data_IF_485423180140
#
_entry.id   IF_485423180140
#
_cell.length_a   1.000
_cell.length_b   1.000
_cell.length_c   1.000
_cell.angle_alpha   90.00
_cell.angle_beta   90.00
_cell.angle_gamma   90.00
#
_symmetry.space_group_name_H-M   'P 1'
#
loop_
_entity.id
_entity.type
_entity.pdbx_description
1 polymer ?
#
# COMPACT_ATOMS: atom_id res chain seq x y z
N UNK A 1 -6.17 -2.51 -6.55
CA UNK A 1 -4.80 -2.39 -5.56
C UNK A 1 -3.86 -1.65 -6.44
N UNK A 2 -2.93 -0.44 -6.10
CA UNK A 2 -2.37 0.12 -6.50
C UNK A 2 -0.95 -0.40 -5.62
N UNK A 3 0.18 -0.15 -5.73
CA UNK A 3 1.58 -0.40 -5.04
C UNK A 3 2.68 -0.70 -5.41
N UNK A 4 3.56 -1.43 -4.72
CA UNK A 4 5.08 -1.94 -4.93
C UNK A 4 5.05 -3.03 -4.68
N UNK A 5 5.99 -3.77 -4.33
CA UNK A 5 6.36 -5.03 -3.90
C UNK A 5 5.56 -5.65 -2.94
N UNK A 6 4.92 -5.03 -1.83
CA UNK A 6 4.22 -5.24 -1.15
C UNK A 6 2.47 -6.17 -1.72
N UNK A 7 2.13 -5.26 -2.41
CA UNK A 7 1.06 -4.94 -3.31
C UNK A 7 1.08 -6.58 -4.14
N UNK A 8 2.41 -6.26 -5.23
CA UNK A 8 2.68 -6.88 -6.53
C UNK A 8 2.87 -8.50 -5.53
N UNK A 9 3.60 -8.87 -4.73
CA UNK A 9 3.52 -10.32 -4.12
C UNK A 9 4.06 -11.01 -5.13
N UNK A 10 4.53 -11.32 -6.03
CA UNK A 10 4.49 -12.14 -6.95
C UNK A 10 3.79 -13.00 -7.52
N UNK A 11 2.34 -11.93 -7.93
CA UNK A 11 1.36 -11.45 -9.22
C UNK A 11 1.68 -12.31 -10.22
N UNK A 12 1.40 -12.75 -11.40
CA UNK A 12 1.19 -12.87 -12.47
C UNK A 12 0.93 -11.09 -13.18
N UNK A 13 1.54 -10.52 -13.94
CA UNK A 13 1.27 -9.08 -14.03
C UNK A 13 0.72 -9.61 -15.33
N UNK A 14 0.45 -10.82 -16.14
CA UNK A 14 -0.31 -10.88 -17.40
C UNK A 14 -1.73 -10.90 -17.09
N UNK A 15 -1.77 -11.03 -16.29
CA UNK A 15 -3.52 -11.21 -15.51
C UNK A 15 -3.56 -10.55 -14.16
N UNK A 16 -4.14 -9.48 -14.40
CA UNK A 16 -4.75 -8.16 -13.37
C UNK A 16 -5.73 -9.03 -12.09
N UNK A 17 -6.27 -10.01 -12.48
CA UNK A 17 -7.23 -10.44 -11.22
C UNK A 17 -6.10 -11.33 -10.70
N UNK A 18 -4.87 -11.80 -11.17
CA UNK A 18 -3.80 -12.20 -9.95
C UNK A 18 -3.68 -11.49 -8.83
N UNK A 19 -4.09 -12.00 -7.63
CA UNK A 19 -3.67 -10.88 -6.62
C UNK A 19 -2.59 -11.23 -5.58
N UNK A 20 -2.04 -12.48 -6.49
CA UNK A 20 -0.12 -12.63 -6.03
C UNK A 20 -0.76 -13.32 -4.62
N UNK A 21 0.42 -13.24 -3.61
CA UNK A 21 0.73 -13.90 -2.43
C UNK A 21 0.72 -12.84 -1.05
N UNK A 22 0.54 -11.61 -1.38
CA UNK A 22 0.21 -10.54 -0.40
C UNK A 22 -0.91 -10.27 0.01
N UNK A 23 -1.06 -8.77 0.96
CA UNK A 23 -2.28 -8.99 1.57
C UNK A 23 -3.39 -8.52 0.25
N UNK A 24 -3.54 -8.35 -0.78
CA UNK A 24 -4.60 -8.47 -1.92
C UNK A 24 -5.20 -9.46 -2.30
N UNK A 25 -4.65 -10.87 -1.62
CA UNK A 25 -5.16 -12.13 -1.98
C UNK A 25 -6.05 -12.02 -0.96
N UNK A 26 -5.60 -11.86 0.57
CA UNK A 26 -6.25 -11.86 1.75
C UNK A 26 -7.35 -11.06 2.04
N UNK A 27 -7.32 -9.94 1.65
CA UNK A 27 -8.36 -9.07 1.59
C UNK A 27 -9.69 -9.29 0.43
N UNK A 28 -9.08 -9.74 -0.47
CA UNK A 28 -10.26 -9.90 -1.52
C UNK A 28 -11.15 -11.27 -1.32
N UNK A 29 -10.27 -12.56 -0.69
CA UNK A 29 -11.04 -13.50 -0.06
C UNK A 29 -11.83 -13.04 0.98
N UNK A 30 -11.41 -12.80 1.97
CA UNK A 30 -12.16 -12.09 2.77
C UNK A 30 -13.32 -11.18 2.74
N UNK A 31 -12.94 -10.27 1.89
CA UNK A 31 -14.37 -9.50 1.42
C UNK A 31 -15.39 -10.70 0.24
N UNK A 32 -14.99 -11.07 -0.11
CA UNK A 32 -16.00 -11.99 -0.98
C UNK A 32 -16.52 -13.11 -0.64
N UNK A 33 -15.88 -12.93 0.89
CA UNK A 33 -16.49 -14.44 1.87
C UNK A 33 -17.37 -13.67 2.32
N UNK A 34 -17.83 -12.14 2.99
CA UNK A 34 -18.74 -11.36 4.22
C UNK A 34 -19.80 -10.66 2.54
N UNK A 35 -19.09 -10.86 1.62
CA UNK A 35 -20.25 -10.64 0.72
C UNK A 35 -20.49 -10.45 -0.56
N UNK A 36 -21.18 -12.06 -0.64
CA UNK A 36 -21.03 -12.78 -1.33
C UNK A 36 -22.52 -12.52 -2.34
N UNK A 37 -23.25 -11.39 -1.80
CA UNK A 37 -24.60 -10.75 -2.66
C UNK A 37 -23.94 -9.68 -3.49
N UNK A 38 -22.52 -9.05 -3.20
CA UNK A 38 -21.83 -8.18 -4.56
C UNK A 38 -21.20 -8.78 -5.78
N UNK A 39 -21.01 -8.48 -6.33
CA UNK A 39 -19.71 -8.45 -7.86
C UNK A 39 -19.26 -7.86 -7.74
N UNK A 40 -18.15 -8.36 -7.19
CA UNK A 40 -16.84 -7.29 -6.96
C UNK A 40 -15.88 -7.72 -7.85
N UNK A 41 -15.50 -7.48 -8.52
CA UNK A 41 -14.07 -7.44 -9.44
C UNK A 41 -13.36 -6.79 -8.87
N UNK A 42 -12.29 -7.63 -8.50
CA UNK A 42 -10.36 -7.20 -7.89
C UNK A 42 -9.48 -7.50 -8.84
N UNK A 43 -8.62 -6.13 -8.99
CA UNK A 43 -7.96 -6.09 -9.65
C UNK A 43 -6.38 -5.50 -8.93
N UNK A 44 -5.71 -6.14 -9.46
CA UNK A 44 -4.37 -6.14 -8.86
C UNK A 44 -3.55 -5.34 -9.91
N UNK A 45 -2.47 -4.39 -9.50
CA UNK A 45 -1.82 -3.81 -10.25
C UNK A 45 -0.25 -3.40 -9.35
N UNK A 46 -0.29 -3.64 -7.76
CA UNK A 46 1.11 -3.78 -7.99
C UNK A 46 2.25 -3.88 -8.70
N UNK A 47 3.20 -3.39 -8.26
CA UNK A 47 4.82 -3.28 -9.48
C UNK A 47 5.92 -3.32 -8.11
N UNK A 48 6.67 -4.61 -7.97
CA UNK A 48 7.63 -4.12 -7.33
C UNK A 48 8.53 -2.96 -7.97
N UNK A 49 9.15 -2.69 -6.63
CA UNK A 49 10.56 -1.09 -6.78
C UNK A 49 9.60 -0.49 -7.41
N UNK A 50 8.47 0.10 -7.58
CA UNK A 50 7.43 1.14 -7.22
C UNK A 50 8.10 2.17 -7.00
N UNK A 51 8.07 2.96 -6.78
CA UNK A 51 8.12 4.59 -6.08
C UNK A 51 6.86 5.14 -6.81
N UNK A 52 6.71 6.60 -5.58
CA UNK A 52 5.64 7.55 -6.08
C UNK A 52 5.26 7.77 -8.13
N UNK A 53 6.46 8.30 -7.71
CA UNK A 53 6.78 8.60 -9.36
C UNK A 53 6.28 7.58 -10.67
N UNK A 54 6.82 5.79 -10.56
CA UNK A 54 6.73 5.64 -11.28
C UNK A 54 4.74 4.70 -10.98
N UNK A 55 4.53 5.41 -10.04
CA UNK A 55 3.09 4.97 -9.79
C UNK A 55 2.16 6.07 -10.71
N UNK A 56 2.57 7.26 -10.76
CA UNK A 56 1.98 8.32 -11.25
C UNK A 56 2.12 8.28 -12.89
N UNK A 57 3.44 7.82 -13.16
CA UNK A 57 3.49 7.53 -15.08
C UNK A 57 2.55 6.65 -15.41
N UNK A 58 2.16 5.51 -14.53
CA UNK A 58 1.15 3.97 -15.28
C UNK A 58 -0.51 4.52 -14.44
N UNK A 59 -0.15 5.31 -13.61
CA UNK A 59 -1.85 5.70 -13.37
C UNK A 59 -3.25 5.96 -13.68
N UNK A 60 -2.80 6.05 -15.07
CA UNK A 60 -4.00 6.23 -16.25
C UNK A 60 -4.26 4.78 -16.76
N UNK A 61 -3.37 4.10 -17.16
CA UNK A 61 -3.21 2.80 -17.74
C UNK A 61 -3.59 1.64 -16.70
N UNK A 62 -3.02 2.07 -15.48
CA UNK A 62 -3.26 1.14 -14.67
C UNK A 62 -4.25 0.95 -13.63
N UNK A 63 -5.22 2.01 -13.68
CA UNK A 63 -6.00 2.75 -12.92
C UNK A 63 -7.31 3.19 -13.64
N UNK A 64 -7.16 4.56 -13.80
CA UNK A 64 -8.10 5.34 -14.48
C UNK A 64 -8.92 4.97 -15.52
N UNK A 65 -8.34 4.15 -15.80
CA UNK A 65 -9.28 3.60 -17.54
C UNK A 65 -10.12 2.44 -17.00
N UNK A 66 -9.68 2.13 -15.52
CA UNK A 66 -10.62 1.10 -15.02
C UNK A 66 -12.16 1.39 -14.44
N UNK A 67 -12.22 3.12 -14.56
CA UNK A 67 -13.11 3.60 -13.66
C UNK A 67 -13.49 2.78 -12.29
N UNK A 68 -12.43 2.47 -11.61
CA UNK A 68 -12.78 2.00 -9.94
C UNK A 68 -13.99 2.15 -9.02
N UNK A 69 -14.75 1.86 -8.83
CA UNK A 69 -15.65 2.08 -7.32
C UNK A 69 -14.87 2.81 -6.20
N UNK A 70 -13.73 1.71 -5.89
CA UNK A 70 -12.28 1.84 -4.68
C UNK A 70 -11.23 1.74 -5.34
N UNK A 71 -10.33 2.62 -5.07
CA UNK A 71 -8.82 2.44 -5.57
C UNK A 71 -8.11 2.40 -4.19
N UNK A 72 -7.34 1.55 -3.51
CA UNK A 72 -6.60 1.29 -2.73
C UNK A 72 -4.99 1.53 -3.03
N UNK A 73 -3.90 2.64 -2.37
CA UNK A 73 -2.73 3.10 -2.23
C UNK A 73 -1.80 2.53 -1.28
N UNK A 74 -0.75 1.71 -1.41
CA UNK A 74 0.52 1.21 -0.31
C UNK A 74 2.00 1.55 -1.22
N UNK A 75 1.93 2.68 -1.46
CA UNK A 75 3.21 3.19 -1.67
C UNK A 75 4.31 4.40 -1.05
N UNK A 76 5.56 4.53 -1.42
CA UNK A 76 6.50 5.07 -0.54
C UNK A 76 7.27 4.57 0.00
N UNK A 77 7.38 3.19 0.10
CA UNK A 77 8.98 2.58 1.00
C UNK A 77 9.63 2.55 -0.16
N UNK A 78 9.66 2.72 -1.46
CA UNK A 78 10.85 2.36 -2.07
C UNK A 78 11.32 3.69 -2.19
N UNK A 79 10.56 4.94 -2.29
CA UNK A 79 11.18 6.37 -2.02
C UNK A 79 12.13 6.46 -1.13
N UNK A 80 12.03 5.71 0.23
CA UNK A 80 13.18 6.14 0.93
C UNK A 80 14.35 4.82 0.77
N UNK A 81 13.79 4.01 0.56
CA UNK A 81 14.83 2.52 0.56
C UNK A 81 15.85 2.71 -0.77
N UNK A 82 15.12 3.50 -1.65
CA UNK A 82 16.34 3.61 -2.78
C UNK A 82 17.18 5.09 -2.31
N UNK A 83 17.22 5.34 -1.19
CA UNK A 83 18.22 6.39 -1.06
C UNK A 83 19.48 5.54 -0.28
N UNK A 84 19.34 4.08 -0.24
CA UNK A 84 20.15 3.33 0.78
C UNK A 84 20.60 2.11 -0.48
N UNK A 85 19.92 2.10 -1.68
CA UNK A 85 20.35 1.21 -2.38
C UNK A 85 21.85 1.21 -2.80
N UNK A 86 22.37 0.01 -3.53
CA UNK A 86 23.53 0.69 -4.38
C UNK A 86 23.57 1.58 -5.15
N UNK A 87 22.29 2.29 -6.20
CA UNK A 87 22.13 3.06 -7.26
C UNK A 87 21.83 4.56 -6.67
N UNK A 88 21.51 4.29 -5.06
CA UNK A 88 21.51 5.75 -4.29
C UNK A 88 20.59 6.73 -4.97
N UNK A 89 19.39 6.01 -5.12
CA UNK A 89 18.18 7.05 -6.37
C UNK A 89 17.36 7.85 -5.28
N UNK A 90 18.04 9.22 -5.11
CA UNK A 90 17.83 9.83 -4.45
C UNK A 90 15.84 10.78 -4.31
N UNK A 91 14.96 9.72 -3.83
CA UNK A 91 14.05 10.58 -3.87
C UNK A 91 13.94 11.62 -2.72
N UNK A 92 13.02 13.21 -2.74
CA UNK A 92 13.22 13.92 -1.60
C UNK A 92 12.15 13.85 -1.04
N UNK A 93 11.60 14.22 0.18
CA UNK A 93 10.01 14.36 0.54
C UNK A 93 9.28 15.05 -0.35
N UNK A 94 9.86 16.28 -0.75
CA UNK A 94 9.34 16.66 -1.24
C UNK A 94 8.51 16.33 -2.80
N UNK A 95 10.02 15.60 -3.52
CA UNK A 95 9.60 15.13 -5.02
C UNK A 95 8.42 13.84 -4.27
N UNK A 96 8.58 13.17 -3.08
CA UNK A 96 7.38 12.38 -2.57
C UNK A 96 5.99 12.56 -2.42
N UNK A 97 6.18 13.90 -2.01
CA UNK A 97 4.46 14.95 -1.51
C UNK A 97 4.16 15.42 -2.85
N UNK A 98 4.99 15.45 -3.44
CA UNK A 98 4.29 16.28 -4.89
C UNK A 98 3.82 15.36 -6.12
N UNK A 99 4.39 14.02 -5.85
CA UNK A 99 4.41 12.78 -6.86
C UNK A 99 2.71 12.32 -6.83
N UNK A 100 2.50 12.12 -4.88
CA UNK A 100 1.72 11.35 -4.62
C UNK A 100 0.50 12.34 -4.61
N UNK A 101 0.30 13.66 -3.89
CA UNK A 101 -0.39 14.39 -4.17
C UNK A 101 -1.53 14.48 -5.84
N UNK A 102 -0.10 14.62 -6.53
CA UNK A 102 -0.53 14.33 -8.01
C UNK A 102 -1.58 12.99 -8.63
N UNK A 103 -0.65 11.86 -8.00
CA UNK A 103 -2.00 10.75 -8.01
C UNK A 103 -3.20 11.09 -7.21
N UNK A 104 -3.37 11.52 -6.37
CA UNK A 104 -4.65 11.86 -5.37
C UNK A 104 -5.54 12.80 -6.01
N UNK A 105 -4.95 13.97 -6.89
CA UNK A 105 -5.41 15.16 -7.55
C UNK A 105 -6.32 14.62 -8.72
N UNK A 106 -5.32 13.34 -9.68
CA UNK A 106 -5.77 12.76 -10.56
C UNK A 106 -6.94 11.70 -10.44
N UNK A 107 -6.64 11.13 -9.37
CA UNK A 107 -7.75 10.15 -8.82
C UNK A 107 -9.41 10.75 -8.97
N UNK A 108 -9.07 11.90 -7.78
CA UNK A 108 -10.35 12.75 -7.50
C UNK A 108 -10.71 13.59 -8.48
N UNK A 109 -9.75 13.91 -9.74
CA UNK A 109 -10.83 14.77 -10.87
C UNK A 109 -10.98 13.68 -11.91
N UNK A 110 -11.10 12.80 -12.31
CA UNK A 110 -10.65 11.76 -13.17
C UNK A 110 -11.58 10.19 -13.29
N UNK A 111 -12.09 10.39 -12.15
CA UNK A 111 -12.82 9.08 -11.26
C UNK A 111 -13.82 9.48 -10.08
N UNK A 112 -14.95 8.88 -9.92
CA UNK A 112 -15.76 8.75 -8.37
C UNK A 112 -15.06 7.59 -7.34
N UNK A 113 -13.82 7.37 -7.83
CA UNK A 113 -12.89 6.63 -6.96
C UNK A 113 -13.21 6.95 -5.41
N UNK A 114 -13.76 5.94 -4.70
CA UNK A 114 -13.45 5.84 -2.79
C UNK A 114 -11.76 5.67 -2.82
N UNK A 115 -11.06 6.62 -2.66
CA UNK A 115 -9.84 6.67 -1.68
C UNK A 115 -9.18 6.01 -0.67
N UNK A 116 -8.65 4.70 -0.72
CA UNK A 116 -7.88 4.00 0.30
C UNK A 116 -6.78 4.37 0.63
N UNK A 117 -5.71 5.23 1.33
CA UNK A 117 -4.24 5.52 1.41
C UNK A 117 -4.20 4.29 2.89
N UNK A 118 -2.86 4.09 2.11
CA UNK A 118 -2.43 2.84 3.38
C UNK A 118 -0.87 3.22 3.58
N UNK A 119 -0.44 3.56 5.22
CA UNK A 119 0.94 3.82 5.09
C UNK A 119 1.44 3.02 5.17
N UNK A 120 2.97 3.28 4.65
CA UNK A 120 4.20 2.30 4.53
C UNK A 120 4.57 2.13 6.15
N UNK A 121 5.18 1.50 6.07
CA UNK A 121 5.55 0.51 7.50
C UNK A 121 7.19 0.19 7.09
N UNK A 122 7.74 0.31 8.48
CA UNK A 122 9.28 -0.42 8.48
C UNK A 122 9.21 -1.37 9.77
N UNK A 123 9.31 -2.36 9.96
CA UNK A 123 10.13 -3.18 11.10
C UNK A 123 11.04 -3.45 11.80
N UNK A 124 10.86 -4.09 12.48
CA UNK A 124 12.31 -3.92 13.35
C UNK A 124 13.13 -4.76 12.61
N UNK A 125 14.22 -4.03 12.06
CA UNK A 125 15.03 -5.17 11.48
C UNK A 125 16.59 -4.38 11.54
N UNK A 126 17.61 -5.24 11.92
CA UNK A 126 18.94 -4.19 12.17
C UNK A 126 19.73 -3.77 11.57
N UNK A 127 19.75 -3.59 10.22
CA UNK A 127 19.98 -2.82 9.22
C UNK A 127 19.35 -1.47 8.68
N UNK A 128 17.84 -1.24 8.97
CA UNK A 128 16.87 -0.56 8.66
C UNK A 128 16.13 0.45 9.55
N UNK A 129 17.25 0.89 10.44
CA UNK A 129 17.17 2.12 11.17
C UNK A 129 17.23 3.30 10.49
N UNK A 130 17.95 3.44 9.61
CA UNK A 130 17.70 4.81 8.53
C UNK A 130 16.85 5.14 8.02
N UNK A 131 16.22 4.05 7.87
CA UNK A 131 14.86 3.63 6.74
C UNK A 131 13.76 4.15 7.71
N UNK A 132 13.90 3.89 8.87
CA UNK A 132 12.79 4.37 10.20
C UNK A 132 12.82 5.68 10.22
N UNK A 133 13.87 6.60 10.35
CA UNK A 133 14.01 7.71 10.60
C UNK A 133 13.31 8.63 9.42
N UNK A 134 13.83 7.94 8.25
CA UNK A 134 13.29 8.60 7.07
C UNK A 134 11.80 8.54 7.48
N UNK A 135 11.18 7.40 7.44
CA UNK A 135 9.98 6.87 7.71
C UNK A 135 8.91 8.00 8.33
N UNK A 136 9.57 8.36 9.75
CA UNK A 136 8.69 9.42 10.36
C UNK A 136 8.41 10.58 9.54
N UNK A 137 9.42 11.09 8.70
CA UNK A 137 8.62 12.41 7.88
C UNK A 137 7.93 12.08 6.81
N UNK A 138 8.19 10.88 5.97
CA UNK A 138 7.33 10.57 4.89
C UNK A 138 6.18 9.97 5.75
N UNK A 139 6.25 9.24 6.44
CA UNK A 139 4.64 9.18 7.22
C UNK A 139 3.97 10.32 7.78
N UNK A 140 4.50 11.48 8.19
CA UNK A 140 3.78 12.53 8.61
C UNK A 140 3.10 13.35 7.02
N UNK A 141 3.71 13.72 6.11
CA UNK A 141 3.45 14.31 4.32
C UNK A 141 2.08 12.99 4.28
N UNK A 142 2.28 12.15 4.32
CA UNK A 142 1.20 10.77 3.77
C UNK A 142 0.17 10.77 5.15
N UNK A 143 0.37 11.50 5.74
CA UNK A 143 -1.13 11.76 6.60
C UNK A 143 -1.82 12.73 6.48
N UNK A 144 -0.89 14.05 5.81
CA UNK A 144 -1.49 15.16 5.57
C UNK A 144 -2.56 14.82 4.38
N UNK A 145 -1.84 14.36 3.60
CA UNK A 145 -1.96 13.81 2.17
C UNK A 145 -3.69 12.80 2.53
N UNK A 146 -3.67 11.89 3.40
CA UNK A 146 -5.16 11.05 3.89
C UNK A 146 -5.77 12.15 4.20
N UNK A 147 -5.69 12.98 5.17
CA UNK A 147 -6.67 13.82 5.57
C UNK A 147 -7.29 14.75 4.73
N UNK A 148 -7.03 15.06 3.72
CA UNK A 148 -7.37 15.85 2.47
C UNK A 148 -8.00 15.27 1.32
N UNK A 149 -7.56 13.68 1.47
CA UNK A 149 -7.86 12.94 0.03
C UNK A 149 -8.63 11.76 0.00
N UNK A 150 -8.38 11.12 1.25
CA UNK A 150 -8.61 9.45 1.76
C UNK A 150 -10.03 9.94 1.82
N UNK A 151 -10.96 8.88 1.63
CA UNK A 151 -11.76 8.29 2.43
C UNK A 151 -11.69 7.30 3.47
N UNK A 152 -10.72 6.54 3.37
CA UNK A 152 -10.41 5.35 4.36
C UNK A 152 -8.60 5.86 4.34
N UNK A 153 -8.44 5.77 5.88
CA UNK A 153 -6.82 6.00 6.12
C UNK A 153 -6.96 4.36 7.06
N UNK A 154 -5.70 4.11 6.55
CA UNK A 154 -4.88 2.93 7.12
C UNK A 154 -3.25 2.90 7.56
N UNK A 155 -3.15 3.37 8.95
CA UNK A 155 -2.09 3.42 9.45
C UNK A 155 -1.39 2.46 9.83
N UNK A 156 -0.87 1.25 9.02
CA UNK A 156 -0.08 0.26 9.38
C UNK A 156 1.34 0.56 10.32
N UNK A 157 2.10 1.29 10.01
CA UNK A 157 3.13 1.55 10.97
C UNK A 157 2.83 1.57 11.94
N UNK A 158 1.29 2.17 12.56
CA UNK A 158 0.87 2.39 14.21
C UNK A 158 0.28 1.27 14.49
N UNK A 159 -0.12 0.35 13.44
CA UNK A 159 -1.10 -1.20 13.89
C UNK A 159 0.32 -2.07 13.99
N UNK A 160 1.11 -2.31 12.77
CA UNK A 160 2.22 -2.79 13.00
C UNK A 160 2.96 -3.30 14.61
N UNK A 161 2.97 -1.84 15.15
CA UNK A 161 3.88 -1.41 16.21
C UNK A 161 2.88 -1.94 17.22
N UNK A 162 1.62 -1.59 17.40
CA UNK A 162 0.87 -2.21 18.46
C UNK A 162 0.95 -3.86 18.16
N UNK A 163 0.59 -4.60 17.05
CA UNK A 163 0.98 -5.69 17.05
C UNK A 163 2.80 -6.93 17.32
N UNK A 164 3.38 -5.56 17.29
CA UNK A 164 4.47 -6.40 18.04
C UNK A 164 4.56 -6.53 19.06
N UNK A 165 3.83 -5.69 20.10
CA UNK A 165 4.29 -5.55 21.74
C UNK A 165 3.41 -7.26 21.82
N UNK A 166 2.58 -7.86 21.07
CA UNK A 166 1.97 -8.72 21.47
C UNK A 166 2.37 -10.20 20.87
N UNK A 167 3.44 -9.87 19.99
CA UNK A 167 4.13 -10.86 19.16
C UNK A 167 5.13 -10.22 18.75
N UNK A 168 6.17 -10.45 20.13
CA UNK A 168 7.52 -9.64 20.17
C UNK A 168 8.68 -10.04 18.87
N UNK A 169 8.51 -11.54 18.74
CA UNK A 169 9.40 -11.51 17.31
C UNK A 169 9.08 -10.87 15.82
N UNK A 170 10.38 -9.90 15.66
CA UNK A 170 9.54 -9.24 14.57
C UNK A 170 9.91 -10.02 13.26
N UNK A 171 10.70 -11.29 13.01
CA UNK A 171 9.86 -11.89 11.88
C UNK A 171 9.20 -12.63 12.03
N UNK A 172 8.15 -12.10 12.58
CA UNK A 172 6.78 -13.45 13.35
C UNK A 172 6.17 -12.60 11.50
N UNK A 173 6.31 -11.61 11.23
CA UNK A 173 5.30 -10.78 10.07
C UNK A 173 6.33 -10.54 8.92
N UNK A 174 7.29 -10.54 9.23
CA UNK A 174 8.39 -9.72 7.74
C UNK A 174 9.79 -10.22 8.37
N UNK A 175 10.47 -11.07 6.95
CA UNK A 175 11.45 -11.72 7.55
C UNK A 175 12.75 -10.36 7.42
N UNK A 176 12.97 -9.54 6.61
CA UNK A 176 13.34 -8.50 6.01
C UNK A 176 12.65 -7.32 6.80
N UNK A 177 12.23 -6.83 7.50
CA UNK A 177 11.28 -5.80 8.39
C UNK A 177 10.69 -4.86 7.39
N UNK A 178 10.28 -5.15 6.17
CA UNK A 178 9.33 -5.14 4.75
C UNK A 178 8.97 -5.52 4.58
N UNK A 179 8.74 -6.52 3.49
CA UNK A 179 8.01 -7.92 3.22
C UNK A 179 7.36 -8.69 3.61
N UNK A 180 5.99 -8.26 3.86
CA UNK A 180 5.25 -9.24 5.01
C UNK A 180 5.64 -10.24 4.42
N UNK A 181 5.86 -11.64 5.34
CA UNK A 181 5.61 -13.03 5.03
C UNK A 181 4.03 -13.39 4.79
N UNK A 182 3.50 -14.42 5.14
CA UNK A 182 2.22 -15.08 5.46
C UNK A 182 1.46 -14.18 6.03
N UNK A 183 2.01 -14.59 7.43
CA UNK A 183 1.43 -13.87 8.47
C UNK A 183 1.28 -12.49 8.44
N UNK A 184 2.68 -11.36 8.18
CA UNK A 184 2.42 -10.01 8.19
C UNK A 184 1.26 -9.92 6.69
N UNK A 185 1.05 -10.42 5.52
CA UNK A 185 0.26 -10.72 4.34
C UNK A 185 -1.15 -10.99 5.01
N UNK A 186 -1.45 -11.88 5.81
CA UNK A 186 -2.75 -12.16 6.58
C UNK A 186 -2.98 -11.07 7.25
N UNK A 187 -2.37 -10.44 8.11
CA UNK A 187 -2.33 -9.35 9.06
C UNK A 187 -2.97 -7.84 8.49
N UNK A 188 -2.01 -7.71 7.39
CA UNK A 188 -2.89 -6.38 6.09
C UNK A 188 -3.86 -6.82 5.68
N UNK A 189 -4.08 -8.29 5.22
CA UNK A 189 -5.64 -8.30 4.41
C UNK A 189 -6.63 -8.16 5.24
N UNK A 190 -6.81 -8.51 6.94
CA UNK A 190 -7.59 -8.90 7.74
C UNK A 190 -7.79 -7.08 7.85
N UNK A 191 -6.73 -5.71 8.48
CA UNK A 191 -6.94 -4.85 8.44
C UNK A 191 -7.73 -4.08 7.52
N UNK A 192 -7.28 -4.85 6.03
CA UNK A 192 -7.69 -3.84 4.81
C UNK A 192 -9.47 -4.05 4.47
N UNK A 193 -10.00 -5.63 4.95
CA UNK A 193 -11.09 -6.04 4.64
C UNK A 193 -11.99 -5.40 5.50
N UNK A 194 -11.39 -4.90 7.03
CA UNK A 194 -12.84 -4.56 8.39
C UNK A 194 -12.57 -3.31 7.93
N UNK A 195 -11.53 -2.26 7.44
CA UNK A 195 -11.62 -0.58 6.94
C UNK A 195 -12.47 -0.58 6.03
N UNK A 196 -12.44 -1.48 5.19
CA UNK A 196 -13.15 -0.64 3.52
C UNK A 196 -15.05 -1.03 4.16
N UNK A 197 -15.08 -1.72 4.74
CA UNK A 197 -16.20 -2.28 4.72
C UNK A 197 -17.76 -1.27 5.00
N UNK A 198 -17.09 -0.06 5.68
CA UNK A 198 -18.33 1.30 5.23
C UNK A 198 -18.50 1.21 3.74
N UNK A 199 -16.89 1.41 2.85
CA UNK A 199 -17.69 1.44 1.26
C UNK A 199 -18.46 0.30 0.88
N UNK A 200 -18.39 -0.70 1.38
CA UNK A 200 -18.92 -1.54 0.45
C UNK A 200 -20.61 -1.79 0.65
N UNK A 201 -21.17 -0.71 1.23
CA UNK A 201 -22.74 -0.94 1.57
C UNK A 201 -23.71 0.38 0.44
#
# INVERSE_FOLDING_TARGET
FQGDSITDAGRDRRNYHNMGNGYPRYASELIAAAHPELDIEFINFGISGNRTSQLFDRLYKDCIEFQPDVVSILIGINDIWHRYGGEKIATTDLQLATNYRAILERLKNETDAKIVMIAPYVLDADDKQAMKDDLVSVGAIIRELADEFADVFIPLDELFAEAIKTQPEPKYYSGDGVHPNVNGAQFIGKIYAEAIEPLLK
#
